data_IF_732681275347
#
_entry.id   IF_732681275347
#
_cell.length_a   1.000
_cell.length_b   1.000
_cell.length_c   1.000
_cell.angle_alpha   90.00
_cell.angle_beta   90.00
_cell.angle_gamma   90.00
#
_symmetry.space_group_name_H-M   'P 1'
#
loop_
_entity.id
_entity.type
_entity.pdbx_description
1 polymer ?
#
# COMPACT_ATOMS: atom_id res chain seq x y z
N UNK A 1 -1.66 1.35 -11.36
CA UNK A 1 -1.52 2.75 -10.99
C UNK A 1 -0.53 2.94 -10.88
N UNK A 2 -0.10 4.67 -10.88
CA UNK A 2 1.01 5.62 -10.54
C UNK A 2 0.51 6.54 -10.29
N UNK A 3 1.00 7.25 -8.61
CA UNK A 3 1.24 7.82 -7.73
C UNK A 3 1.15 9.11 -9.03
N UNK A 4 0.48 10.03 -8.37
CA UNK A 4 0.69 11.64 -9.47
C UNK A 4 1.95 12.09 -9.33
N UNK A 5 2.88 12.05 -8.44
CA UNK A 5 4.24 12.42 -8.10
C UNK A 5 5.23 11.43 -8.71
N UNK A 6 4.50 10.21 -9.60
CA UNK A 6 5.48 9.27 -11.02
C UNK A 6 5.66 8.29 -9.60
N UNK A 7 5.38 8.52 -8.41
CA UNK A 7 5.88 7.19 -7.77
C UNK A 7 5.14 5.79 -8.12
N UNK A 8 5.79 4.52 -7.92
CA UNK A 8 4.89 3.39 -8.14
C UNK A 8 4.77 2.31 -7.28
N UNK A 9 4.17 1.40 -6.75
CA UNK A 9 4.37 0.17 -5.57
C UNK A 9 3.73 -0.79 -6.41
N UNK A 10 4.80 -1.92 -6.14
CA UNK A 10 4.67 -2.88 -6.77
C UNK A 10 4.14 -3.94 -5.95
N UNK A 11 2.93 -4.25 -5.92
CA UNK A 11 2.30 -5.15 -4.98
C UNK A 11 2.06 -6.79 -5.56
N UNK A 12 2.53 -7.70 -4.95
CA UNK A 12 1.28 -9.34 -5.32
C UNK A 12 0.60 -9.47 -5.08
N UNK A 13 -0.39 -10.03 -5.54
CA UNK A 13 -1.31 -10.72 -5.39
C UNK A 13 -1.90 -11.93 -5.35
N UNK A 14 -2.27 -12.86 -4.48
CA UNK A 14 -2.26 -13.84 -4.35
C UNK A 14 -3.85 -14.27 -4.21
N UNK A 15 -4.60 -15.20 -5.60
CA UNK A 15 -5.99 -15.16 -5.56
C UNK A 15 -5.95 -16.29 -4.17
N UNK A 16 -7.08 -15.91 -2.92
CA UNK A 16 -7.02 -16.97 -1.68
C UNK A 16 -6.34 -15.91 -0.46
N UNK A 17 -5.53 -15.20 -0.66
CA UNK A 17 -4.43 -15.07 0.19
C UNK A 17 -4.53 -13.40 0.35
N UNK A 18 -4.66 -13.27 2.12
CA UNK A 18 -4.75 -12.22 2.98
C UNK A 18 -3.60 -11.03 2.77
N UNK A 19 -3.57 -10.35 2.06
CA UNK A 19 -2.35 -9.27 2.60
C UNK A 19 -1.66 -8.95 3.69
N UNK A 20 -0.60 -10.03 4.24
CA UNK A 20 -0.20 -9.47 5.17
C UNK A 20 0.37 -8.10 6.02
N UNK A 21 0.53 -8.02 7.53
CA UNK A 21 0.58 -6.71 7.94
C UNK A 21 1.55 -6.42 7.13
N UNK A 22 2.77 -7.08 7.14
CA UNK A 22 3.93 -6.48 6.74
C UNK A 22 4.30 -6.09 5.56
N UNK A 23 3.67 -6.24 4.69
CA UNK A 23 3.07 -5.96 2.91
C UNK A 23 2.03 -4.48 3.29
N UNK A 24 0.70 -4.06 4.46
CA UNK A 24 0.50 -3.38 4.39
C UNK A 24 1.33 -2.21 5.02
N UNK A 25 2.54 -2.47 5.64
CA UNK A 25 3.53 -1.65 6.38
C UNK A 25 4.42 -0.81 4.92
N UNK A 26 4.55 -1.94 4.31
CA UNK A 26 5.53 -1.52 2.95
C UNK A 26 5.05 -0.54 2.62
N UNK A 27 3.91 -1.04 2.13
CA UNK A 27 3.17 -0.07 1.17
C UNK A 27 2.52 1.62 1.23
N UNK A 28 2.22 1.55 2.73
CA UNK A 28 2.23 2.57 3.66
C UNK A 28 3.35 3.63 3.05
N UNK A 29 4.52 3.17 3.47
CA UNK A 29 6.02 3.61 3.30
C UNK A 29 6.58 3.96 2.09
N UNK A 30 5.73 3.07 1.26
CA UNK A 30 5.97 3.63 -0.71
C UNK A 30 5.53 4.24 -1.10
N UNK A 31 4.07 4.49 -0.33
CA UNK A 31 3.75 5.26 -0.65
C UNK A 31 3.21 6.82 0.19
N UNK A 32 4.49 6.99 0.89
CA UNK A 32 4.72 8.09 1.40
C UNK A 32 2.95 8.66 2.40
N UNK A 33 2.31 8.07 2.76
CA UNK A 33 1.18 7.77 3.57
C UNK A 33 1.60 7.49 4.70
N UNK A 34 1.02 8.56 5.83
CA UNK A 34 0.64 7.68 7.43
C UNK A 34 -0.18 6.68 7.73
N UNK A 35 -0.32 6.18 8.91
CA UNK A 35 -1.08 4.99 9.12
C UNK A 35 -2.27 5.65 9.61
N UNK A 36 -2.32 6.66 9.84
CA UNK A 36 -4.14 8.00 10.20
C UNK A 36 -4.74 7.88 8.36
N UNK A 37 -3.94 8.48 7.53
CA UNK A 37 -4.11 8.27 6.30
C UNK A 37 -4.37 7.42 5.43
N UNK A 38 -3.88 6.32 6.02
CA UNK A 38 -4.15 5.37 5.35
C UNK A 38 -5.94 4.05 5.94
N UNK A 39 -6.00 4.38 7.47
CA UNK A 39 -7.45 4.61 7.76
C UNK A 39 -8.08 4.78 7.10
N UNK A 40 -8.24 6.42 6.86
CA UNK A 40 -9.09 7.05 6.21
C UNK A 40 -9.41 7.00 4.69
N UNK A 41 -8.53 5.91 3.91
CA UNK A 41 -8.91 5.29 2.83
C UNK A 41 -9.47 4.00 2.68
N UNK A 42 -9.90 3.26 3.52
CA UNK A 42 -10.27 2.15 4.04
C UNK A 42 -11.53 2.33 4.46
#
# INVERSE_FOLDING_TARGET
>A
MRHLDGRTTIITVHPGEDIGKGMIRKIINDAKITREEWLNLV
#
